data_IF_290442328995
#
_entry.id   IF_290442328995
#
_cell.length_a   1.000
_cell.length_b   1.000
_cell.length_c   1.000
_cell.angle_alpha   90.00
_cell.angle_beta   90.00
_cell.angle_gamma   90.00
#
_symmetry.space_group_name_H-M   'P 1'
#
loop_
_entity.id
_entity.type
_entity.pdbx_description
1 polymer ?
#
# COMPACT_ATOMS: atom_id res chain seq x y z
N UNK A 1 -17.45 49.54 -5.30
CA UNK A 1 -16.18 49.47 -5.16
C UNK A 1 -15.68 48.00 -4.12
N UNK A 2 -16.48 48.64 -2.57
CA UNK A 2 -16.14 48.13 -1.88
C UNK A 2 -16.45 46.35 -1.48
N UNK A 3 -17.44 46.28 -2.19
CA UNK A 3 -17.79 44.83 -2.62
C UNK A 3 -16.77 43.98 -3.36
N UNK A 4 -16.68 44.39 -4.39
CA UNK A 4 -15.55 44.00 -5.18
C UNK A 4 -13.88 43.92 -4.63
N UNK A 5 -13.26 44.51 -3.62
CA UNK A 5 -12.11 45.00 -2.83
C UNK A 5 -12.31 43.49 -1.72
N UNK A 6 -13.54 43.70 -1.31
CA UNK A 6 -14.00 42.52 0.06
C UNK A 6 -13.82 41.11 -0.91
N UNK A 7 -14.05 41.11 -2.09
CA UNK A 7 -14.38 40.11 -2.72
C UNK A 7 -12.51 39.24 -3.17
N UNK A 8 -12.20 40.06 -3.83
CA UNK A 8 -10.43 40.03 -3.79
C UNK A 8 -10.14 39.86 -3.00
N UNK A 9 -9.75 40.24 -1.76
CA UNK A 9 -9.27 39.80 -1.17
C UNK A 9 -9.56 38.45 -0.57
N UNK A 10 -10.92 37.94 -0.25
CA UNK A 10 -11.38 36.72 0.24
C UNK A 10 -10.61 35.86 -0.73
N UNK A 11 -10.80 35.84 -2.53
CA UNK A 11 -10.05 35.17 -3.52
C UNK A 11 -8.37 34.98 -2.91
N UNK A 12 -7.99 35.78 -2.93
CA UNK A 12 -6.50 35.84 -3.00
C UNK A 12 -6.01 35.66 -1.29
N UNK A 13 -7.07 35.16 -0.13
CA UNK A 13 -6.96 34.88 1.46
C UNK A 13 -7.24 33.25 0.96
N UNK A 14 -8.29 32.68 0.32
CA UNK A 14 -7.95 31.68 0.02
C UNK A 14 -7.29 31.16 -1.02
N UNK A 15 -6.99 31.56 -2.19
CA UNK A 15 -5.37 31.66 -2.80
C UNK A 15 -4.47 31.20 -1.76
N UNK A 16 -3.58 32.25 -1.58
CA UNK A 16 -3.08 31.67 -0.28
C UNK A 16 -3.08 30.32 0.84
N UNK A 17 -4.15 30.50 1.35
CA UNK A 17 -4.75 29.33 2.08
C UNK A 17 -4.70 28.13 1.78
N UNK A 18 -5.06 27.63 0.80
CA UNK A 18 -4.89 26.27 -0.53
C UNK A 18 -3.25 26.68 -1.01
N UNK A 19 -2.89 27.12 -1.41
CA UNK A 19 -1.44 26.89 -1.56
C UNK A 19 -0.50 26.68 -0.92
N UNK A 20 -0.58 27.38 0.35
CA UNK A 20 0.32 26.97 1.38
C UNK A 20 -0.15 25.56 2.37
N UNK A 21 -1.28 25.53 2.37
CA UNK A 21 -1.96 23.70 2.83
C UNK A 21 -1.62 22.66 1.79
N UNK A 22 -1.61 22.69 0.59
CA UNK A 22 -0.98 22.44 -0.48
C UNK A 22 -0.07 21.69 -0.53
N UNK A 23 1.05 22.83 -0.48
CA UNK A 23 3.04 22.93 -0.27
C UNK A 23 2.87 21.54 1.00
N UNK A 24 2.14 21.00 1.72
CA UNK A 24 2.46 20.21 3.04
C UNK A 24 1.39 18.64 2.21
N UNK A 25 0.74 18.92 1.57
CA UNK A 25 -0.41 17.87 0.92
C UNK A 25 0.15 16.99 -0.05
N UNK A 26 1.31 17.62 -0.69
CA UNK A 26 1.79 16.57 -2.23
C UNK A 26 3.12 15.69 -1.36
N UNK A 27 3.90 15.66 -0.47
CA UNK A 27 4.17 14.69 0.47
C UNK A 27 3.37 13.77 0.36
N UNK A 28 2.76 12.94 -0.61
CA UNK A 28 1.96 11.68 -0.33
C UNK A 28 3.29 10.72 -0.04
N UNK A 29 3.38 10.61 1.15
CA UNK A 29 4.30 9.37 2.31
C UNK A 29 4.57 8.37 0.69
N UNK A 30 6.12 9.05 0.03
CA UNK A 30 6.52 8.05 -0.59
C UNK A 30 6.31 6.30 0.06
N UNK A 31 5.39 5.58 -0.82
CA UNK A 31 4.89 4.46 0.20
C UNK A 31 6.22 3.68 0.36
N UNK A 32 6.51 3.55 1.57
CA UNK A 32 7.76 3.16 1.95
C UNK A 32 8.07 1.76 1.63
N UNK A 33 9.06 1.15 0.96
CA UNK A 33 9.45 0.24 0.08
C UNK A 33 8.94 -0.86 1.39
N UNK A 34 8.82 -0.89 2.62
CA UNK A 34 8.20 -1.39 3.42
C UNK A 34 6.46 -1.50 3.14
N UNK A 35 5.92 -0.79 3.49
CA UNK A 35 4.51 -0.74 2.84
C UNK A 35 3.78 -1.24 1.82
N UNK A 36 4.40 -1.09 0.74
CA UNK A 36 4.45 -1.95 -0.11
C UNK A 36 4.53 -3.48 -0.05
N UNK A 37 5.58 -3.78 0.62
CA UNK A 37 5.55 -4.94 0.72
C UNK A 37 4.89 -5.73 1.81
N UNK A 38 3.97 -4.69 2.81
CA UNK A 38 3.00 -5.57 3.66
C UNK A 38 1.26 -5.41 2.84
N UNK A 39 1.45 -4.64 1.81
CA UNK A 39 0.36 -4.24 0.91
C UNK A 39 0.33 -5.99 0.34
N UNK A 40 1.62 -6.49 -0.51
CA UNK A 40 1.58 -7.30 -1.48
C UNK A 40 1.60 -8.86 -0.28
N UNK A 41 1.97 -8.68 0.85
CA UNK A 41 2.12 -10.02 1.82
C UNK A 41 0.58 -9.98 2.26
N UNK A 42 -0.61 -9.03 2.25
CA UNK A 42 -1.74 -9.35 2.66
C UNK A 42 -2.76 -10.22 1.20
N UNK A 43 -2.04 -9.44 -0.13
CA UNK A 43 -2.50 -10.20 -1.44
C UNK A 43 -2.27 -11.80 -1.47
N UNK A 44 -1.22 -11.98 -1.07
CA UNK A 44 -0.44 -13.67 -1.46
C UNK A 44 -1.25 -14.19 -0.51
N UNK A 45 -1.24 -13.60 1.15
CA UNK A 45 -2.51 -14.62 2.22
C UNK A 45 -3.67 -14.77 1.84
N UNK A 46 -4.59 -13.72 1.06
CA UNK A 46 -5.58 -14.07 0.66
C UNK A 46 -6.03 -14.76 -0.36
N UNK A 47 -4.70 -14.84 -1.06
CA UNK A 47 -4.43 -16.06 -2.32
C UNK A 47 -4.38 -17.27 -1.96
N UNK A 48 -3.73 -17.05 -1.08
CA UNK A 48 -3.04 -18.69 -0.20
C UNK A 48 -5.01 -19.51 0.76
N UNK A 49 -5.46 -18.09 1.03
CA UNK A 49 -6.64 -18.93 1.86
C UNK A 49 -7.83 -19.33 0.79
N UNK A 50 -7.99 -18.53 -0.67
CA UNK A 50 -8.78 -19.23 -1.50
C UNK A 50 -8.81 -19.69 -1.91
N UNK A 51 -6.90 -20.28 -2.35
CA UNK A 51 -6.61 -21.42 -2.86
C UNK A 51 -7.02 -22.73 -1.75
N UNK A 52 -6.80 -22.70 -0.70
CA UNK A 52 -7.67 -23.57 0.17
C UNK A 52 -8.72 -23.71 0.25
N UNK A 53 -9.53 -23.08 0.02
CA UNK A 53 -11.15 -23.47 -0.28
C UNK A 53 -11.26 -23.69 -1.64
N UNK A 54 -11.00 -23.50 -2.35
CA UNK A 54 -11.07 -23.64 -3.84
C UNK A 54 -11.08 -25.30 -3.82
N UNK A 55 -9.61 -25.94 -3.07
CA UNK A 55 -8.94 -27.29 -2.97
C UNK A 55 -10.25 -28.03 -2.30
N UNK A 56 -10.58 -27.30 -1.13
CA UNK A 56 -11.45 -27.64 -0.26
C UNK A 56 -12.86 -28.29 -0.97
N UNK A 57 -13.48 -27.49 -2.17
CA UNK A 57 -14.59 -27.17 -2.56
C UNK A 57 -14.68 -28.33 -4.05
N UNK A 58 -13.03 -29.26 -4.07
CA UNK A 58 -13.28 -29.67 -5.16
C UNK A 58 -12.90 -29.42 -6.29
N UNK A 59 -12.28 -28.27 -6.61
CA UNK A 59 -12.38 -27.57 -7.54
C UNK A 59 -10.80 -27.75 -8.30
N UNK A 60 -10.12 -28.29 -7.36
CA UNK A 60 -8.73 -28.21 -7.85
C UNK A 60 -7.73 -29.90 -8.01
N UNK A 61 -7.47 -30.24 -8.80
CA UNK A 61 -6.69 -31.60 -8.21
C UNK A 61 -5.14 -31.51 -7.48
N UNK A 62 -5.04 -32.39 -6.60
CA UNK A 62 -4.26 -32.49 -5.71
C UNK A 62 -2.42 -31.70 -6.05
N UNK A 63 -2.18 -32.46 -7.56
CA UNK A 63 -0.81 -31.61 -8.02
C UNK A 63 -0.87 -30.42 -8.25
N UNK A 64 -2.41 -30.03 -9.15
CA UNK A 64 -2.04 -28.49 -9.38
C UNK A 64 -2.04 -27.57 -7.62
N UNK A 65 -2.90 -27.81 -6.85
CA UNK A 65 -3.30 -27.36 -5.61
C UNK A 65 -1.34 -27.08 -5.11
N UNK A 66 -0.90 -28.14 -5.21
CA UNK A 66 0.54 -28.39 -4.44
C UNK A 66 1.79 -27.23 -4.83
N UNK A 67 1.48 -27.59 -6.49
CA UNK A 67 2.40 -26.41 -7.34
C UNK A 67 1.60 -25.25 -7.17
N UNK A 68 0.92 -24.85 -7.14
CA UNK A 68 0.29 -23.03 -6.71
C UNK A 68 0.75 -23.36 -5.03
N UNK A 69 0.44 -23.81 -4.22
CA UNK A 69 0.67 -23.28 -2.90
C UNK A 69 1.94 -23.06 -2.92
N UNK A 70 2.83 -24.05 -3.22
CA UNK A 70 4.76 -23.92 -2.97
C UNK A 70 4.85 -22.31 -3.16
N UNK A 71 4.43 -22.45 -4.95
CA UNK A 71 4.95 -21.11 -5.51
C UNK A 71 4.41 -20.04 -5.08
N UNK A 72 3.17 -20.01 -4.26
CA UNK A 72 2.71 -19.25 -3.35
C UNK A 72 3.50 -18.35 -1.48
N UNK A 73 4.01 -19.82 -1.34
CA UNK A 73 4.86 -19.97 0.18
C UNK A 73 5.74 -19.27 -0.28
N UNK A 74 6.39 -19.75 -1.56
CA UNK A 74 7.81 -19.22 -1.78
C UNK A 74 8.36 -17.45 -2.06
N UNK A 75 6.95 -17.07 -2.78
CA UNK A 75 6.39 -15.45 -2.79
C UNK A 75 6.77 -14.87 -1.37
N UNK A 76 5.33 -15.59 -0.55
CA UNK A 76 5.37 -15.59 0.51
C UNK A 76 7.04 -15.03 1.45
N UNK A 77 7.38 -15.88 1.39
CA UNK A 77 9.19 -16.30 1.77
C UNK A 77 10.04 -15.39 1.72
N UNK A 78 9.45 -14.74 0.28
CA UNK A 78 10.79 -13.51 -0.03
C UNK A 78 10.33 -12.42 0.19
N UNK A 79 8.54 -12.10 0.51
CA UNK A 79 8.24 -10.47 0.77
C UNK A 79 8.88 -10.72 2.46
N UNK A 80 8.71 -11.29 3.13
CA UNK A 80 8.91 -11.58 4.64
C UNK A 80 10.51 -11.38 4.78
N UNK A 81 11.23 -11.90 3.81
CA UNK A 81 12.16 -11.78 4.24
C UNK A 81 12.95 -9.99 3.85
N UNK A 82 12.24 -9.63 2.41
CA UNK A 82 12.96 -8.30 2.32
C UNK A 82 12.23 -7.46 2.91
N UNK A 83 10.55 -7.81 3.85
CA UNK A 83 10.68 -6.52 4.76
C UNK A 83 11.46 -6.65 6.20
N UNK A 84 12.25 -7.76 6.36
CA UNK A 84 12.99 -8.25 7.65
C UNK A 84 14.17 -7.22 7.41
N UNK A 85 14.74 -7.69 6.44
CA UNK A 85 15.93 -6.35 5.99
C UNK A 85 15.69 -5.09 6.13
N UNK A 86 14.50 -4.69 5.24
CA UNK A 86 14.01 -3.52 5.62
C UNK A 86 13.78 -2.34 6.73
N UNK A 87 12.77 -3.29 7.81
CA UNK A 87 12.78 -3.29 9.24
C UNK A 87 14.24 -3.19 9.82
N UNK A 88 15.17 -3.95 9.79
CA UNK A 88 16.10 -3.93 10.91
C UNK A 88 17.26 -2.07 9.98
N UNK A 89 16.86 -2.37 9.13
CA UNK A 89 17.95 -0.92 8.24
C UNK A 89 17.54 0.49 8.81
N UNK A 90 16.02 0.49 8.97
CA UNK A 90 15.18 1.31 9.65
C UNK A 90 15.02 1.36 10.86
N UNK A 91 15.66 1.00 11.75
CA UNK A 91 15.58 0.41 13.45
C UNK A 91 17.19 1.08 13.61
N UNK A 92 17.44 2.52 13.80
CA UNK A 92 18.83 3.03 14.46
C UNK A 92 19.26 2.12 15.80
N UNK A 93 20.33 1.73 15.93
CA UNK A 93 21.45 0.96 16.90
C UNK A 93 21.11 2.43 18.10
#
# INVERSE_FOLDING_TARGET
>A
MMIAAACGLLLVGVGVYVFWMHGDAETGEVKTRLAYLRERKDVVYENLRDLNFEYKAGKLPDADFMALRDSMEQEAAGIMAEMETLEHEAAPA
#
